data_IF_810487438955
#
_entry.id   IF_810487438955
#
_cell.length_a   1.000
_cell.length_b   1.000
_cell.length_c   1.000
_cell.angle_alpha   90.00
_cell.angle_beta   90.00
_cell.angle_gamma   90.00
#
_symmetry.space_group_name_H-M   'P 1'
#
loop_
_entity.id
_entity.type
_entity.pdbx_description
1 polymer ?
#
# COMPACT_ATOMS: atom_id res chain seq x y z
N UNK A 1 12.82 -22.19 -27.97
CA UNK A 1 11.81 -22.49 -26.58
C UNK A 1 12.28 -21.27 -26.48
N UNK A 2 11.34 -21.55 -25.27
CA UNK A 2 10.85 -20.14 -24.41
C UNK A 2 11.76 -20.68 -23.54
N UNK A 3 12.13 -19.62 -22.43
CA UNK A 3 12.86 -19.78 -21.30
C UNK A 3 12.81 -20.18 -20.29
N UNK A 4 13.07 -20.74 -19.22
CA UNK A 4 12.21 -21.24 -17.70
C UNK A 4 11.15 -20.68 -17.17
N UNK A 5 11.66 -19.15 -16.84
CA UNK A 5 11.35 -18.21 -16.57
C UNK A 5 9.96 -17.74 -17.45
N UNK A 6 10.18 -17.61 -18.62
CA UNK A 6 9.15 -16.84 -19.33
C UNK A 6 7.96 -18.57 -19.30
N UNK A 7 8.24 -19.76 -19.24
CA UNK A 7 7.65 -20.85 -18.58
C UNK A 7 6.20 -20.48 -17.46
N UNK A 8 7.61 -20.25 -16.71
CA UNK A 8 6.64 -19.84 -14.84
C UNK A 8 6.48 -18.73 -15.30
N UNK A 9 6.45 -17.67 -16.05
CA UNK A 9 5.28 -16.38 -16.01
C UNK A 9 3.73 -17.04 -16.80
N UNK A 10 4.07 -18.12 -17.95
CA UNK A 10 2.75 -18.44 -18.60
C UNK A 10 1.68 -18.78 -17.43
N UNK A 11 2.79 -19.98 -16.81
CA UNK A 11 2.11 -20.84 -15.90
C UNK A 11 1.42 -20.02 -14.75
N UNK A 12 2.20 -18.57 -14.37
CA UNK A 12 1.30 -18.04 -13.29
C UNK A 12 0.75 -17.11 -13.90
N UNK A 13 0.07 -16.65 -14.83
CA UNK A 13 -0.35 -16.13 -16.11
C UNK A 13 -2.14 -16.85 -15.79
N UNK A 14 -1.71 -18.54 -16.07
CA UNK A 14 -2.84 -19.45 -16.01
C UNK A 14 -3.62 -19.76 -14.79
N UNK A 15 -2.72 -19.89 -14.23
CA UNK A 15 -2.94 -21.06 -12.99
C UNK A 15 -3.32 -20.25 -11.70
N UNK A 16 -2.49 -18.74 -11.52
CA UNK A 16 -2.60 -17.72 -10.76
C UNK A 16 -1.80 -18.56 -9.21
N UNK A 17 -0.84 -19.65 -9.24
CA UNK A 17 -0.16 -19.65 -8.27
C UNK A 17 0.74 -20.28 -8.96
N UNK A 18 2.25 -20.67 -8.05
CA UNK A 18 3.22 -21.40 -8.18
C UNK A 18 3.79 -22.06 -7.15
N UNK A 19 4.77 -23.33 -7.22
CA UNK A 19 5.10 -23.65 -6.18
C UNK A 19 6.43 -22.70 -5.15
N UNK A 20 7.16 -23.24 -4.26
CA UNK A 20 7.62 -21.80 -3.92
C UNK A 20 9.36 -21.96 -4.11
N UNK A 21 9.71 -23.82 -5.11
CA UNK A 21 10.95 -23.45 -6.01
C UNK A 21 10.85 -22.60 -6.80
N UNK A 22 9.36 -22.45 -7.84
CA UNK A 22 8.98 -21.56 -8.91
C UNK A 22 9.32 -20.18 -8.82
N UNK A 23 8.14 -19.96 -7.53
CA UNK A 23 8.48 -18.00 -6.47
C UNK A 23 9.58 -17.91 -7.01
N UNK A 24 10.88 -18.88 -5.78
CA UNK A 24 12.30 -18.56 -5.84
C UNK A 24 12.97 -17.95 -6.81
N UNK A 25 12.54 -19.15 -7.84
CA UNK A 25 13.23 -18.85 -9.56
C UNK A 25 12.93 -17.56 -10.15
N UNK A 26 11.49 -17.37 -10.19
CA UNK A 26 10.96 -16.13 -10.49
C UNK A 26 12.01 -15.09 -9.75
N UNK A 27 11.58 -15.02 -8.73
CA UNK A 27 12.39 -13.78 -7.52
C UNK A 27 13.70 -13.82 -7.87
N UNK A 28 14.24 -14.48 -8.42
CA UNK A 28 16.01 -14.50 -8.26
C UNK A 28 16.36 -14.39 -9.64
N UNK A 29 15.99 -14.79 -10.79
CA UNK A 29 16.03 -14.61 -12.26
C UNK A 29 16.88 -13.45 -12.79
N UNK A 30 17.75 -13.71 -13.24
CA UNK A 30 19.16 -12.71 -13.97
C UNK A 30 18.78 -12.86 -15.38
N UNK A 31 17.75 -13.50 -15.90
CA UNK A 31 17.32 -14.05 -17.52
C UNK A 31 17.12 -12.30 -18.01
N UNK A 32 17.69 -11.67 -19.11
CA UNK A 32 17.03 -10.76 -19.88
C UNK A 32 15.41 -10.41 -20.06
N UNK A 33 15.18 -9.66 -19.72
CA UNK A 33 13.74 -9.23 -19.95
C UNK A 33 13.00 -9.88 -19.39
N UNK A 34 13.23 -10.05 -17.94
CA UNK A 34 11.97 -11.05 -17.47
C UNK A 34 11.27 -9.74 -16.62
N UNK A 35 11.70 -8.96 -16.51
CA UNK A 35 10.44 -7.74 -15.66
C UNK A 35 9.71 -7.12 -16.96
N UNK A 36 10.27 -7.23 -18.19
CA UNK A 36 9.34 -6.68 -19.10
C UNK A 36 8.86 -7.59 -19.46
N UNK A 37 8.82 -8.88 -19.22
CA UNK A 37 7.46 -9.96 -19.66
C UNK A 37 6.65 -10.25 -18.45
N UNK A 38 7.66 -10.26 -17.28
CA UNK A 38 5.97 -10.13 -16.05
C UNK A 38 5.47 -8.74 -16.25
N UNK A 39 5.94 -7.65 -16.50
CA UNK A 39 4.73 -6.65 -16.54
C UNK A 39 3.67 -6.63 -17.67
N UNK A 40 4.41 -7.27 -18.91
CA UNK A 40 3.54 -7.64 -19.90
C UNK A 40 2.34 -8.15 -19.80
N UNK A 41 2.55 -9.62 -19.14
CA UNK A 41 1.55 -10.19 -18.68
C UNK A 41 0.49 -9.33 -17.25
N UNK A 42 1.27 -9.22 -16.40
CA UNK A 42 0.70 -7.99 -15.35
C UNK A 42 -0.16 -7.60 -15.86
N UNK A 43 0.15 -6.26 -16.86
CA UNK A 43 -0.97 -5.35 -17.60
C UNK A 43 -1.96 -6.35 -18.08
N UNK A 44 -1.76 -7.52 -18.95
CA UNK A 44 -3.04 -7.79 -19.19
C UNK A 44 -3.99 -8.03 -18.38
N UNK A 45 -3.42 -8.74 -17.54
CA UNK A 45 -4.79 -9.20 -16.60
C UNK A 45 -5.26 -8.20 -15.52
N UNK A 46 -4.76 -7.13 -15.27
CA UNK A 46 -4.90 -5.98 -14.42
C UNK A 46 -5.94 -5.43 -15.86
N UNK A 47 -6.19 -5.40 -17.16
CA UNK A 47 -6.67 -4.54 -17.79
C UNK A 47 -8.38 -5.86 -17.70
N UNK A 48 -8.06 -6.49 -17.62
CA UNK A 48 -8.96 -7.62 -17.60
C UNK A 48 -10.17 -7.16 -16.64
N UNK A 49 -9.46 -6.90 -15.13
CA UNK A 49 -10.25 -6.70 -14.13
C UNK A 49 -10.67 -5.27 -13.90
N UNK A 50 -9.66 -4.37 -14.13
CA UNK A 50 -9.76 -2.58 -14.48
C UNK A 50 -10.05 -1.99 -15.23
N UNK A 51 -9.79 -2.67 -16.35
CA UNK A 51 -9.90 -1.68 -17.78
C UNK A 51 -8.24 -1.01 -17.71
N UNK A 52 -8.37 0.34 -17.59
CA UNK A 52 -7.15 1.44 -17.84
C UNK A 52 -8.16 2.29 -16.82
N UNK A 53 -8.20 2.09 -16.14
CA UNK A 53 -8.80 2.54 -14.85
C UNK A 53 -7.46 2.76 -13.62
N UNK A 54 -7.61 4.44 -13.32
CA UNK A 54 -6.26 4.51 -11.91
C UNK A 54 -7.14 4.63 -10.83
N UNK A 55 -7.29 3.85 -9.94
CA UNK A 55 -7.64 4.63 -8.63
C UNK A 55 -7.03 6.04 -7.66
N UNK A 56 -7.72 6.75 -7.21
CA UNK A 56 -7.27 8.17 -6.36
C UNK A 56 -7.80 7.67 -5.05
N UNK A 57 -6.55 7.49 -4.13
CA UNK A 57 -6.89 7.69 -2.95
C UNK A 57 -6.43 8.85 -2.05
N UNK A 58 -7.07 9.75 -1.19
CA UNK A 58 -6.65 10.80 -0.79
C UNK A 58 -5.97 10.34 0.55
N UNK A 59 -4.92 10.81 0.36
CA UNK A 59 -3.69 10.47 1.96
C UNK A 59 -3.83 11.55 2.75
N UNK A 60 -4.33 11.39 4.22
CA UNK A 60 -4.26 12.58 5.16
C UNK A 60 -3.56 11.90 6.35
N UNK A 61 -2.07 12.25 6.28
CA UNK A 61 -0.95 11.59 7.45
C UNK A 61 -1.31 12.58 8.66
N UNK A 62 -2.05 12.03 9.56
CA UNK A 62 -3.18 12.87 10.48
C UNK A 62 -2.20 13.26 11.53
N UNK A 63 -1.17 12.48 12.06
CA UNK A 63 -0.43 12.49 12.94
C UNK A 63 1.38 11.73 12.80
N UNK A 64 2.30 12.25 12.87
CA UNK A 64 4.17 11.12 13.11
C UNK A 64 3.82 10.66 14.14
N UNK A 65 3.30 11.02 15.50
CA UNK A 65 3.80 10.60 17.10
C UNK A 65 3.16 9.05 16.86
N UNK A 66 4.36 7.85 17.44
CA UNK A 66 4.32 6.28 17.25
C UNK A 66 4.88 5.82 18.54
N UNK A 67 3.84 5.29 19.22
CA UNK A 67 4.21 4.12 20.45
C UNK A 67 6.03 3.16 20.01
N UNK A 68 5.38 2.96 18.80
CA UNK A 68 6.49 1.59 18.08
C UNK A 68 8.24 1.92 17.79
N UNK A 69 9.12 1.48 18.16
CA UNK A 69 10.02 1.74 17.36
C UNK A 69 10.65 0.65 16.34
N UNK A 70 10.14 0.91 15.36
CA UNK A 70 10.41 -0.12 14.34
C UNK A 70 11.74 0.59 13.85
N UNK A 71 12.76 -0.53 13.92
CA UNK A 71 14.34 0.00 12.91
C UNK A 71 14.45 0.85 11.89
N UNK A 72 13.43 0.45 10.65
CA UNK A 72 13.53 1.57 9.43
C UNK A 72 12.60 2.82 9.59
N UNK A 73 12.07 2.95 10.47
CA UNK A 73 11.05 3.91 10.47
C UNK A 73 11.18 5.16 10.79
N UNK A 74 11.20 6.66 9.76
CA UNK A 74 11.88 7.72 10.82
C UNK A 74 10.76 8.25 11.53
N UNK A 75 9.25 7.72 11.63
CA UNK A 75 8.51 8.32 13.14
C UNK A 75 8.34 7.32 13.91
N UNK A 76 9.43 6.49 13.98
CA UNK A 76 9.60 5.88 15.11
C UNK A 76 10.15 6.67 16.56
N UNK A 77 9.29 6.26 17.77
CA UNK A 77 9.33 6.70 19.14
C UNK A 77 10.55 7.07 19.84
N UNK A 78 11.33 6.54 18.98
CA UNK A 78 13.21 6.66 19.11
C UNK A 78 13.59 7.61 18.35
N UNK A 79 13.24 8.55 17.48
CA UNK A 79 13.63 9.85 16.38
C UNK A 79 13.61 10.82 17.27
N UNK A 80 14.60 11.46 18.32
CA UNK A 80 14.09 12.36 18.77
C UNK A 80 14.35 13.94 18.31
N UNK A 81 14.65 13.80 16.31
CA UNK A 81 14.67 14.63 15.84
C UNK A 81 13.94 15.04 14.93
N UNK A 82 12.63 14.00 14.76
CA UNK A 82 11.26 14.54 14.52
C UNK A 82 10.55 15.14 14.68
N UNK A 83 10.37 16.62 14.16
CA UNK A 83 9.04 17.28 14.57
C UNK A 83 7.74 17.10 14.72
N UNK A 84 7.31 16.75 15.64
CA UNK A 84 5.91 15.97 15.81
C UNK A 84 4.94 17.25 15.82
N UNK A 85 3.97 16.17 15.19
CA UNK A 85 2.27 17.39 15.01
C UNK A 85 1.54 16.08 14.86
N UNK A 86 0.08 16.67 15.22
CA UNK A 86 -0.87 16.10 15.20
C UNK A 86 -2.54 17.27 14.25
N UNK A 87 -2.88 16.63 13.83
CA UNK A 87 -3.92 17.61 13.17
C UNK A 87 -5.55 17.29 14.30
N UNK A 88 -6.15 18.56 14.31
CA UNK A 88 -7.50 18.43 14.66
C UNK A 88 -8.35 17.78 14.21
N UNK A 89 -9.79 17.21 14.67
CA UNK A 89 -10.80 16.82 13.77
C UNK A 89 -10.92 17.56 12.56
N UNK A 90 -10.78 19.24 12.94
CA UNK A 90 -11.53 20.13 11.86
C UNK A 90 -10.29 20.07 10.71
N UNK A 91 -9.43 20.02 11.27
CA UNK A 91 -8.00 19.77 10.25
C UNK A 91 -8.05 18.87 8.89
N UNK A 92 -8.64 17.63 9.93
CA UNK A 92 -8.85 16.25 8.84
C UNK A 92 -10.14 16.43 8.08
N UNK A 93 -10.85 17.05 8.67
CA UNK A 93 -12.61 17.30 7.91
C UNK A 93 -12.35 18.34 7.02
N UNK A 94 -11.44 19.27 6.84
CA UNK A 94 -11.12 19.97 6.15
C UNK A 94 -10.61 19.30 4.95
N UNK A 95 -9.69 18.51 5.01
CA UNK A 95 -8.45 17.57 3.62
C UNK A 95 -9.82 16.68 3.39
N UNK A 96 -10.65 16.21 3.81
CA UNK A 96 -11.53 15.62 3.52
C UNK A 96 -12.38 15.79 2.29
N UNK A 97 -12.94 17.43 2.55
CA UNK A 97 -14.08 18.50 2.28
C UNK A 97 -13.29 18.83 0.84
N UNK A 98 -11.78 18.84 0.96
CA UNK A 98 -11.26 19.32 -0.26
C UNK A 98 -10.71 18.20 -1.16
N UNK A 99 -10.57 17.50 -0.39
CA UNK A 99 -10.20 15.90 -1.52
C UNK A 99 -11.59 15.51 -2.41
N UNK A 100 -12.65 15.82 -1.50
CA UNK A 100 -13.64 15.11 -2.67
C UNK A 100 -14.06 16.82 -3.39
N UNK A 101 -14.00 17.92 -3.23
CA UNK A 101 -14.01 18.36 -3.94
C UNK A 101 -12.94 18.45 -5.89
N UNK A 102 -11.52 17.89 -5.43
CA UNK A 102 -10.80 17.42 -6.21
C UNK A 102 -10.93 15.88 -6.48
N UNK A 103 -12.54 15.38 -6.71
CA UNK A 103 -12.51 14.05 -7.48
C UNK A 103 -12.08 12.91 -6.47
N UNK A 104 -11.33 12.92 -5.26
CA UNK A 104 -11.50 11.87 -4.47
C UNK A 104 -12.71 11.41 -4.17
N UNK A 105 -12.87 10.24 -4.10
CA UNK A 105 -13.55 9.42 -3.29
C UNK A 105 -13.54 8.13 -2.14
N UNK A 106 -12.52 8.03 -2.00
CA UNK A 106 -11.75 7.71 -0.82
C UNK A 106 -10.48 8.49 -0.01
N UNK A 107 -10.66 8.25 1.12
CA UNK A 107 -9.77 8.79 2.09
C UNK A 107 -9.27 8.07 2.90
N UNK A 108 -8.00 7.86 2.94
CA UNK A 108 -6.87 7.19 4.22
C UNK A 108 -6.22 8.14 4.62
N UNK A 109 -7.31 7.33 6.43
CA UNK A 109 -6.33 8.35 7.70
C UNK A 109 -5.20 7.62 7.64
N UNK A 110 -3.97 8.26 8.01
CA UNK A 110 -2.94 7.20 7.97
C UNK A 110 -2.10 7.99 9.32
N UNK A 111 -1.32 7.19 9.86
CA UNK A 111 -0.59 7.91 11.22
C UNK A 111 0.26 7.03 11.51
N UNK A 112 1.43 7.43 13.09
CA UNK A 112 1.60 6.22 13.51
C UNK A 112 0.96 5.73 14.65
N UNK A 113 1.13 4.47 15.53
CA UNK A 113 0.14 4.48 16.68
C UNK A 113 0.23 5.46 17.60
N UNK A 114 -0.38 6.39 17.81
CA UNK A 114 -0.67 7.36 18.56
C UNK A 114 -1.56 7.44 19.59
N UNK A 115 -0.92 7.21 20.78
CA UNK A 115 -1.84 7.20 22.16
C UNK A 115 -3.28 8.15 22.32
N UNK A 116 -2.70 9.32 21.62
CA UNK A 116 -3.59 10.27 21.82
C UNK A 116 -5.05 10.32 21.02
N UNK A 117 -4.85 9.71 20.34
CA UNK A 117 -6.30 9.34 19.34
C UNK A 117 -6.51 8.45 20.18
N UNK A 118 -7.30 8.17 20.83
CA UNK A 118 -8.35 6.98 21.37
C UNK A 118 -9.20 6.47 20.85
N UNK A 119 -9.30 5.58 20.90
CA UNK A 119 -10.59 5.06 20.07
C UNK A 119 -12.02 5.43 19.93
N UNK A 120 -12.51 6.47 20.97
CA UNK A 120 -14.04 7.25 21.13
C UNK A 120 -13.47 8.47 19.90
N UNK A 121 -12.11 8.79 19.66
CA UNK A 121 -12.05 10.21 19.17
C UNK A 121 -11.91 9.70 17.58
N UNK A 122 -11.20 8.56 17.50
CA UNK A 122 -11.20 8.11 16.17
C UNK A 122 -12.85 7.10 15.29
N UNK A 123 -13.78 6.96 16.22
CA UNK A 123 -14.61 6.54 16.17
C UNK A 123 -15.61 8.06 15.69
N UNK A 124 -15.69 8.67 16.41
CA UNK A 124 -16.20 10.56 16.08
C UNK A 124 -15.46 11.24 14.90
N UNK A 125 -14.00 11.00 14.34
CA UNK A 125 -13.62 11.51 13.23
C UNK A 125 -14.30 10.26 11.99
N UNK A 126 -14.41 9.04 12.23
CA UNK A 126 -14.73 8.45 10.76
C UNK A 126 -16.45 8.82 10.91
N UNK A 127 -17.15 8.86 12.13
CA UNK A 127 -18.38 9.25 11.68
C UNK A 127 -18.89 10.36 11.12
N UNK A 128 -18.05 11.24 11.59
CA UNK A 128 -17.83 12.39 10.77
C UNK A 128 -17.79 12.68 9.07
N UNK A 129 -16.81 12.06 9.11
CA UNK A 129 -16.36 11.92 7.52
C UNK A 129 -18.02 11.52 6.41
N UNK A 130 -18.02 10.19 7.61
CA UNK A 130 -19.03 9.91 7.03
C UNK A 130 -20.40 10.14 6.72
N UNK A 131 -20.30 10.88 7.77
CA UNK A 131 -21.67 11.66 7.70
C UNK A 131 -21.69 12.94 6.20
N UNK A 132 -20.82 13.19 6.54
CA UNK A 132 -20.38 14.54 5.29
C UNK A 132 -20.09 13.85 4.07
N UNK A 133 -19.34 12.64 4.02
CA UNK A 133 -19.11 12.15 2.44
C UNK A 133 -19.61 10.81 2.53
N UNK A 134 -20.87 10.42 2.25
CA UNK A 134 -21.67 8.75 2.41
C UNK A 134 -21.39 8.14 1.44
N UNK A 135 -20.90 8.81 0.22
CA UNK A 135 -20.78 7.69 -0.79
C UNK A 135 -18.97 7.67 -0.94
N UNK A 136 -18.41 8.43 0.26
CA UNK A 136 -16.63 7.74 -0.16
C UNK A 136 -16.42 6.57 0.50
N UNK A 137 -15.41 6.10 0.35
CA UNK A 137 -15.00 4.91 1.38
C UNK A 137 -13.84 5.63 2.43
N UNK A 138 -14.04 4.90 3.45
CA UNK A 138 -12.84 5.55 4.63
C UNK A 138 -11.85 4.35 4.98
N UNK A 139 -10.49 4.72 4.84
CA UNK A 139 -9.49 3.04 4.99
C UNK A 139 -8.82 4.06 6.40
N UNK A 140 -8.43 3.07 7.38
CA UNK A 140 -7.77 3.24 8.31
C UNK A 140 -6.47 3.04 8.46
N UNK A 141 -5.25 3.68 8.49
CA UNK A 141 -3.74 2.91 8.31
C UNK A 141 -3.17 3.11 9.82
N UNK A 142 -3.69 2.82 11.23
CA UNK A 142 -2.96 3.36 12.18
C UNK A 142 -2.65 2.43 13.34
N UNK A 143 -2.00 1.21 12.88
CA UNK A 143 -1.38 0.30 13.62
C UNK A 143 -2.45 -0.50 13.81
N UNK A 144 -1.81 -1.17 15.21
CA UNK A 144 -2.07 -2.28 15.99
C UNK A 144 -3.41 -1.69 16.34
N UNK A 145 -4.60 -2.50 16.71
CA UNK A 145 -5.80 -2.35 17.93
C UNK A 145 -6.34 -3.31 18.07
N UNK A 146 -7.14 -3.32 19.51
CA UNK A 146 -7.51 -4.59 19.73
C UNK A 146 -8.95 -4.97 18.54
N UNK A 147 -9.26 -6.34 18.83
CA UNK A 147 -10.81 -6.50 18.16
C UNK A 147 -12.10 -5.40 18.43
N UNK A 148 -11.90 -4.86 19.60
CA UNK A 148 -13.01 -4.47 19.69
C UNK A 148 -13.14 -2.84 19.19
N UNK A 149 -11.68 -2.24 19.49
CA UNK A 149 -11.22 -1.22 19.07
C UNK A 149 -11.75 -1.21 17.30
N UNK A 150 -11.01 -2.19 16.25
CA UNK A 150 -11.55 -2.73 15.25
C UNK A 150 -12.74 -2.53 14.83
N UNK A 151 -13.83 -2.94 15.57
CA UNK A 151 -15.10 -3.22 15.29
C UNK A 151 -15.90 -1.99 15.84
N UNK A 152 -15.57 -0.93 16.37
CA UNK A 152 -15.89 0.00 16.77
C UNK A 152 -15.38 1.27 15.70
N UNK A 153 -14.84 1.01 14.86
CA UNK A 153 -14.17 1.84 14.01
C UNK A 153 -15.20 1.37 12.49
N UNK A 154 -15.36 0.38 12.64
CA UNK A 154 -15.85 -0.32 11.76
C UNK A 154 -17.75 0.04 11.54
N UNK A 155 -18.16 0.28 13.06
CA UNK A 155 -19.63 0.15 12.94
C UNK A 155 -20.05 1.91 12.96
N UNK A 156 -18.54 2.57 13.25
CA UNK A 156 -18.58 4.00 12.54
C UNK A 156 -18.65 4.78 11.07
N UNK A 157 -18.34 3.59 10.67
CA UNK A 157 -18.49 3.91 8.71
C UNK A 157 -16.66 3.66 8.75
N UNK A 158 -15.46 3.38 8.81
CA UNK A 158 -14.93 2.45 8.19
C UNK A 158 -14.90 1.56 7.35
N UNK A 159 -14.98 1.52 6.43
CA UNK A 159 -14.62 0.24 5.30
C UNK A 159 -13.65 -0.78 5.04
N UNK A 160 -12.51 0.48 5.25
CA UNK A 160 -11.24 -0.49 5.03
C UNK A 160 -9.99 0.03 5.85
N UNK A 161 -9.34 -0.99 5.97
CA UNK A 161 -7.93 -1.41 7.41
C UNK A 161 -6.62 -1.30 6.83
N UNK A 162 -5.79 -0.74 6.22
CA UNK A 162 -4.17 -1.07 5.73
C UNK A 162 -3.52 -1.13 7.11
N UNK A 163 -3.19 -2.79 6.88
CA UNK A 163 -2.08 -2.86 8.01
C UNK A 163 -0.98 -3.78 7.34
N UNK A 164 0.07 -3.08 6.98
CA UNK A 164 1.38 -3.96 6.15
C UNK A 164 1.93 -4.89 7.50
N UNK A 165 2.33 -6.14 6.99
CA UNK A 165 2.94 -7.23 8.06
C UNK A 165 4.44 -6.94 7.79
N UNK A 166 5.00 -6.18 7.08
CA UNK A 166 6.39 -6.23 6.74
C UNK A 166 7.28 -7.16 6.38
N UNK A 167 7.27 -8.14 6.79
CA UNK A 167 7.60 -9.63 6.89
C UNK A 167 7.17 -10.71 7.16
N UNK A 168 6.55 -11.81 6.83
CA UNK A 168 5.68 -12.59 7.24
C UNK A 168 6.60 -13.86 7.62
N UNK A 169 7.99 -13.66 8.04
CA UNK A 169 9.15 -14.24 8.44
C UNK A 169 9.30 -13.90 9.69
N UNK A 170 9.22 -14.91 10.89
CA UNK A 170 10.10 -13.95 12.63
C UNK A 170 11.09 -14.08 12.57
N UNK A 171 12.19 -14.55 11.80
CA UNK A 171 13.64 -14.11 12.48
C UNK A 171 13.75 -12.88 11.77
N UNK A 172 13.19 -12.76 10.56
CA UNK A 172 13.26 -11.37 9.53
C UNK A 172 13.02 -10.25 10.34
N UNK A 173 11.37 -10.42 10.79
CA UNK A 173 10.61 -9.48 11.74
C UNK A 173 11.50 -9.34 13.20
N UNK A 174 12.32 -10.12 13.60
CA UNK A 174 12.40 -10.09 14.92
C UNK A 174 13.57 -8.98 14.18
N UNK A 175 14.37 -8.63 13.43
CA UNK A 175 15.45 -7.66 13.02
C UNK A 175 15.02 -6.78 12.56
N UNK A 176 13.85 -6.65 12.64
CA UNK A 176 13.29 -5.08 11.47
C UNK A 176 12.46 -4.39 13.20
N UNK A 177 12.40 -5.24 14.47
CA UNK A 177 11.07 -4.65 14.96
C UNK A 177 11.53 -4.71 16.78
N UNK A 178 11.34 -4.03 17.56
CA UNK A 178 12.21 -4.27 18.84
C UNK A 178 11.51 -5.83 19.62
N UNK A 179 11.75 -6.22 20.56
CA UNK A 179 11.50 -7.11 21.09
C UNK A 179 9.77 -7.30 21.39
N UNK A 180 9.26 -6.20 22.09
CA UNK A 180 7.94 -5.90 22.54
C UNK A 180 6.87 -5.46 21.18
N UNK A 181 7.77 -6.20 19.92
CA UNK A 181 6.18 -5.89 18.92
C UNK A 181 6.17 -7.76 18.25
N UNK A 182 5.19 -7.56 18.40
CA UNK A 182 4.99 -9.20 17.66
C UNK A 182 4.43 -9.47 16.21
N UNK A 183 5.34 -10.75 15.32
CA UNK A 183 4.67 -10.93 14.19
C UNK A 183 3.26 -11.67 14.24
N UNK A 184 3.24 -12.76 15.26
CA UNK A 184 2.04 -12.97 15.71
C UNK A 184 0.70 -12.15 15.82
N UNK A 185 1.09 -11.42 16.80
CA UNK A 185 -0.05 -10.18 17.21
C UNK A 185 -0.43 -9.42 15.58
N UNK A 186 0.57 -9.06 14.84
CA UNK A 186 0.66 -8.64 13.68
C UNK A 186 -0.62 -9.32 12.94
N UNK A 187 -0.39 -11.05 12.42
CA UNK A 187 -0.69 -11.28 11.76
C UNK A 187 -2.31 -11.72 12.19
N UNK A 188 -2.91 -11.88 13.30
CA UNK A 188 -3.94 -11.89 14.37
C UNK A 188 -4.62 -10.63 13.95
N UNK A 189 -4.13 -9.51 13.88
CA UNK A 189 -4.88 -8.23 13.79
C UNK A 189 -5.37 -7.93 12.34
N UNK A 190 -4.42 -8.11 11.40
CA UNK A 190 -4.59 -8.83 9.40
C UNK A 190 -6.23 -9.89 9.58
N UNK A 191 -6.57 -10.65 10.57
CA UNK A 191 -7.53 -11.69 10.52
C UNK A 191 -8.93 -11.30 11.07
N UNK A 192 -7.97 -10.51 12.47
CA UNK A 192 -9.44 -9.87 12.89
C UNK A 192 -10.28 -8.89 12.02
N UNK A 193 -9.69 -8.46 11.41
CA UNK A 193 -9.96 -7.09 10.64
C UNK A 193 -10.98 -7.65 9.36
N UNK A 194 -10.53 -8.82 8.71
CA UNK A 194 -10.78 -9.71 7.79
C UNK A 194 -12.24 -9.89 8.25
N UNK A 195 -12.03 -11.02 9.62
CA UNK A 195 -13.27 -11.15 9.84
C UNK A 195 -14.91 -10.48 10.31
N UNK A 196 -14.23 -9.05 10.52
CA UNK A 196 -15.10 -8.10 10.84
C UNK A 196 -15.85 -7.79 9.54
N UNK A 197 -15.63 -7.89 8.28
CA UNK A 197 -15.79 -7.46 7.27
C UNK A 197 -14.98 -6.19 6.72
N UNK A 198 -14.08 -6.37 6.97
CA UNK A 198 -13.13 -5.14 6.46
C UNK A 198 -12.76 -5.34 5.18
N UNK A 199 -12.58 -4.29 4.04
CA UNK A 199 -11.17 -4.82 2.39
C UNK A 199 -10.29 -4.47 3.34
N UNK A 200 -9.68 -5.43 3.80
CA UNK A 200 -8.24 -5.53 4.17
C UNK A 200 -6.84 -5.36 3.34
N UNK A 201 -6.46 -4.26 3.57
CA UNK A 201 -4.82 -4.17 3.10
C UNK A 201 -3.68 -4.64 3.62
N UNK A 202 -2.66 -5.59 2.91
CA UNK A 202 -1.54 -5.45 3.86
C UNK A 202 -0.46 -5.39 2.85
N UNK A 203 0.47 -5.91 3.05
CA UNK A 203 2.00 -6.27 2.11
C UNK A 203 3.20 -5.84 3.01
N UNK A 204 4.62 -5.64 2.28
CA UNK A 204 5.49 -5.95 3.09
C UNK A 204 6.87 -4.38 2.06
N UNK A 205 8.18 -4.97 2.83
CA UNK A 205 9.01 -3.80 2.23
C UNK A 205 9.66 -4.63 1.10
N UNK A 206 10.22 -3.95 0.31
CA UNK A 206 11.08 -4.97 -0.55
C UNK A 206 12.64 -4.44 -0.80
N UNK A 207 13.68 -5.24 -0.72
CA UNK A 207 14.86 -5.22 0.14
C UNK A 207 14.85 -4.38 1.57
N UNK A 208 14.04 -4.59 2.17
CA UNK A 208 14.51 -4.35 3.50
C UNK A 208 15.77 -5.22 3.81
N UNK A 209 16.59 -4.55 4.91
CA UNK A 209 17.55 -5.07 5.64
C UNK A 209 17.34 -6.43 6.32
N UNK A 210 18.37 -7.39 5.89
CA UNK A 210 18.61 -8.64 5.99
C UNK A 210 17.56 -9.51 4.91
N UNK A 211 16.79 -8.89 4.46
CA UNK A 211 15.87 -9.72 3.73
C UNK A 211 16.43 -10.56 2.64
N UNK A 212 15.81 -11.83 2.86
CA UNK A 212 16.42 -12.57 1.67
C UNK A 212 15.63 -13.30 0.94
N UNK A 213 15.90 -14.09 -0.32
CA UNK A 213 14.72 -14.36 -1.29
C UNK A 213 13.55 -15.35 -0.62
N UNK A 214 13.69 -15.89 0.47
CA UNK A 214 12.70 -17.43 0.85
C UNK A 214 11.87 -16.30 1.95
N UNK A 215 12.19 -15.52 2.33
CA UNK A 215 11.26 -14.25 3.02
C UNK A 215 10.18 -13.82 2.16
N UNK A 216 10.55 -13.36 0.89
CA UNK A 216 9.70 -12.86 -0.15
C UNK A 216 9.09 -14.13 -0.34
N UNK A 217 8.87 -15.18 -0.79
CA UNK A 217 8.21 -16.36 -1.02
C UNK A 217 7.32 -16.30 0.58
N UNK A 218 7.59 -16.14 1.69
CA UNK A 218 7.14 -16.67 2.83
C UNK A 218 6.08 -15.76 2.52
N UNK A 219 6.23 -13.93 2.57
CA UNK A 219 5.63 -13.18 2.29
C UNK A 219 4.19 -13.14 0.87
N UNK A 220 4.59 -13.54 -0.09
CA UNK A 220 3.63 -14.32 -0.93
C UNK A 220 2.61 -15.18 -0.41
N UNK A 221 3.47 -16.13 0.38
CA UNK A 221 2.22 -17.47 1.01
C UNK A 221 1.67 -17.07 2.29
N UNK A 222 2.11 -15.76 2.88
CA UNK A 222 0.94 -15.22 3.82
C UNK A 222 0.18 -14.19 3.52
N UNK A 223 0.26 -13.59 2.31
CA UNK A 223 -0.58 -12.85 1.50
C UNK A 223 -1.85 -13.78 1.04
N UNK A 224 -1.30 -15.40 -0.26
CA UNK A 224 -2.41 -16.39 -0.16
C UNK A 224 -2.91 -16.54 0.54
N UNK A 225 -2.51 -17.06 1.83
CA UNK A 225 -3.80 -17.30 2.91
C UNK A 225 -4.36 -15.94 3.33
N UNK A 226 -4.29 -15.00 3.36
CA UNK A 226 -4.78 -13.89 4.13
C UNK A 226 -5.76 -13.26 2.99
N UNK A 227 -5.66 -13.45 1.66
CA UNK A 227 -6.46 -13.38 0.67
C UNK A 227 -7.00 -11.90 0.67
N UNK A 228 -6.08 -10.78 0.68
CA UNK A 228 -6.27 -9.23 1.23
C UNK A 228 -6.97 -8.79 0.28
N UNK A 229 -7.37 -7.81 -0.10
CA UNK A 229 -7.87 -6.80 -1.37
C UNK A 229 -7.06 -5.34 -1.80
N UNK A 230 -6.07 -5.25 -0.96
CA UNK A 230 -5.22 -4.74 -1.36
C UNK A 230 -3.96 -4.84 -0.86
N UNK A 231 -2.72 -4.46 -1.94
CA UNK A 231 -1.54 -5.36 -1.49
C UNK A 231 -0.39 -4.16 -1.54
N UNK A 232 -0.31 -3.42 -0.91
CA UNK A 232 0.93 -2.44 -0.41
C UNK A 232 2.19 -2.68 -0.42
N UNK A 233 3.18 -2.66 -1.45
CA UNK A 233 4.56 -3.06 -1.64
C UNK A 233 5.10 -2.14 -1.82
N UNK A 234 6.57 -1.42 -1.34
CA UNK A 234 7.45 -0.34 -1.81
C UNK A 234 8.95 -0.72 -1.63
N UNK A 235 10.19 -0.37 -2.46
CA UNK A 235 11.15 -0.33 -1.93
C UNK A 235 11.29 -0.03 -0.33
N UNK A 236 12.30 -0.70 0.75
CA UNK A 236 13.20 -0.04 1.27
C UNK A 236 13.82 0.94 0.68
N UNK A 237 13.65 2.24 1.83
CA UNK A 237 14.88 3.48 1.67
C UNK A 237 15.01 3.57 3.19
N UNK A 238 16.27 4.02 3.34
CA UNK A 238 16.77 4.51 4.21
C UNK A 238 16.38 5.81 4.96
N UNK A 239 16.74 6.31 6.50
CA UNK A 239 16.36 7.16 6.89
C UNK A 239 17.65 7.93 8.14
N UNK A 240 18.29 9.02 7.91
CA UNK A 240 19.50 9.05 8.81
C UNK A 240 19.52 8.77 10.22
N UNK A 241 18.28 8.89 10.90
CA UNK A 241 17.98 8.88 11.87
C UNK A 241 17.43 7.71 12.23
N UNK A 242 17.38 6.39 11.96
CA UNK A 242 16.89 5.12 12.46
C UNK A 242 18.42 4.09 12.45
N UNK A 243 18.58 3.32 13.35
CA UNK A 243 19.47 2.24 13.03
C UNK A 243 20.16 1.57 11.70
N UNK A 244 19.17 1.88 10.85
CA UNK A 244 19.26 1.55 9.46
C UNK A 244 20.29 2.29 8.49
N UNK A 245 20.30 3.64 8.92
CA UNK A 245 20.71 5.00 7.97
C UNK A 245 21.86 4.31 7.43
N UNK A 246 22.94 3.60 7.38
CA UNK A 246 23.55 2.93 6.66
C UNK A 246 23.52 1.58 5.50
N UNK A 247 22.19 1.09 6.12
CA UNK A 247 22.12 -0.29 5.35
C UNK A 247 21.47 0.02 3.70
N UNK A 248 21.74 -0.78 2.35
CA UNK A 248 21.38 -0.53 1.45
C UNK A 248 19.58 -0.39 0.99
N UNK A 249 19.22 0.63 0.66
CA UNK A 249 18.15 0.52 0.33
C UNK A 249 17.88 -0.24 -0.82
N UNK A 250 16.15 -0.95 -0.72
CA UNK A 250 15.37 -1.56 -2.07
C UNK A 250 15.49 -1.49 -3.26
N UNK A 251 15.22 -1.86 -4.64
CA UNK A 251 15.64 -1.56 -6.01
C UNK A 251 14.34 -1.36 -6.58
N UNK A 252 14.24 -0.32 -7.45
CA UNK A 252 12.90 -0.11 -8.65
C UNK A 252 12.82 -1.61 -9.56
N UNK A 253 14.06 -2.27 -10.10
CA UNK A 253 14.09 -3.63 -10.24
C UNK A 253 12.78 -4.35 -9.61
N UNK A 254 13.82 -4.75 -8.34
CA UNK A 254 12.79 -6.28 -7.17
C UNK A 254 11.30 -5.53 -7.22
N UNK A 255 11.44 -4.32 -7.08
CA UNK A 255 9.89 -3.79 -6.65
C UNK A 255 9.00 -4.26 -7.62
N UNK A 256 9.04 -3.67 -8.86
CA UNK A 256 8.30 -3.68 -10.38
C UNK A 256 8.49 -5.26 -10.34
N UNK A 257 9.35 -6.43 -10.04
CA UNK A 257 9.23 -7.42 -10.46
C UNK A 257 8.25 -8.36 -9.18
N UNK A 258 8.34 -7.38 -7.86
CA UNK A 258 7.77 -8.37 -7.35
C UNK A 258 5.51 -8.02 -7.78
N UNK A 259 5.91 -6.54 -7.76
CA UNK A 259 4.24 -6.03 -8.21
C UNK A 259 4.00 -6.40 -9.38
N UNK A 260 4.41 -6.87 -10.22
CA UNK A 260 3.94 -8.11 -11.44
C UNK A 260 3.15 -9.76 -11.09
N UNK A 261 4.60 -9.94 -10.24
CA UNK A 261 4.30 -11.25 -9.54
C UNK A 261 2.85 -11.37 -8.52
N UNK A 262 2.55 -10.19 -8.01
CA UNK A 262 1.63 -10.10 -6.77
C UNK A 262 0.08 -9.71 -8.42
N UNK A 263 0.22 -9.31 -8.96
CA UNK A 263 -0.72 -8.79 -10.09
C UNK A 263 -1.16 -10.08 -10.70
N UNK A 264 -0.24 -10.84 -10.89
CA UNK A 264 -0.39 -12.27 -11.22
C UNK A 264 -1.01 -13.34 -10.10
N UNK A 265 -0.63 -13.37 -9.20
CA UNK A 265 -1.16 -14.16 -8.28
C UNK A 265 -2.53 -13.64 -6.89
N UNK A 266 -2.71 -12.65 -7.95
CA UNK A 266 -4.15 -11.62 -6.76
C UNK A 266 -4.53 -10.71 -8.20
N UNK A 267 -5.38 -11.64 -8.95
CA UNK A 267 -5.81 -10.52 -10.61
C UNK A 267 -7.07 -9.55 -10.11
N UNK A 268 -7.41 -9.92 -9.07
CA UNK A 268 -8.50 -8.93 -8.46
C UNK A 268 -7.71 -7.57 -7.85
N UNK A 269 -6.63 -8.00 -7.23
CA UNK A 269 -6.01 -6.73 -5.78
C UNK A 269 -5.89 -5.50 -6.49
N UNK A 270 -6.39 -4.77 -5.72
CA UNK A 270 -5.77 -3.20 -5.20
C UNK A 270 -4.52 -3.39 -5.14
N UNK A 271 -3.65 -2.61 -6.06
CA UNK A 271 -2.27 -2.54 -5.83
C UNK A 271 -1.56 -1.31 -6.32
N UNK A 272 -1.28 -0.39 -4.79
CA UNK A 272 -0.71 0.68 -5.41
C UNK A 272 0.78 0.64 -5.95
N UNK A 273 0.76 2.28 -6.65
CA UNK A 273 1.82 2.36 -7.23
C UNK A 273 2.29 3.07 -6.30
N UNK A 274 3.57 3.14 -5.53
CA UNK A 274 3.97 4.02 -4.51
C UNK A 274 4.39 5.19 -4.25
N UNK A 275 4.35 6.16 -3.13
CA UNK A 275 5.26 7.10 -3.76
C UNK A 275 6.46 7.19 -3.03
N UNK A 276 6.83 5.48 -2.15
CA UNK A 276 8.43 5.40 -2.47
C UNK A 276 8.80 5.11 -3.69
N UNK A 277 8.33 3.93 -4.69
CA UNK A 277 8.76 3.94 -6.46
C UNK A 277 8.74 5.07 -7.02
N UNK A 278 8.05 6.69 -6.61
CA UNK A 278 8.74 7.62 -7.20
C UNK A 278 9.82 8.45 -6.48
N UNK A 279 9.93 7.94 -5.41
CA UNK A 279 11.14 8.69 -4.73
C UNK A 279 12.71 8.13 -5.14
N UNK A 280 12.58 6.88 -5.05
CA UNK A 280 13.70 6.23 -5.83
C UNK A 280 13.81 6.34 -7.52
N UNK A 281 13.13 6.63 -8.19
CA UNK A 281 13.19 6.95 -9.59
C UNK A 281 11.76 7.56 -10.17
N UNK A 282 12.38 8.46 -11.25
CA UNK A 282 11.61 9.98 -11.90
C UNK A 282 10.45 9.06 -12.41
N UNK A 283 10.27 8.51 -12.89
CA UNK A 283 9.11 7.57 -13.70
C UNK A 283 8.63 6.54 -12.64
N UNK A 284 9.30 6.21 -11.98
CA UNK A 284 8.95 4.97 -10.79
C UNK A 284 7.30 4.82 -10.33
N UNK A 285 6.55 6.04 -10.36
CA UNK A 285 4.82 5.53 -10.34
C UNK A 285 4.17 5.24 -11.40
N UNK A 286 5.01 5.59 -12.69
CA UNK A 286 4.14 5.02 -14.37
C UNK A 286 4.83 3.61 -14.05
N UNK A 287 5.68 3.20 -13.83
CA UNK A 287 6.51 2.00 -14.08
C UNK A 287 5.87 0.88 -13.37
N UNK A 288 5.03 1.37 -11.96
CA UNK A 288 4.42 0.77 -11.00
C UNK A 288 3.28 0.13 -11.31
N UNK A 289 2.62 1.44 -12.31
CA UNK A 289 1.33 1.60 -13.06
C UNK A 289 1.46 0.11 -14.29
N UNK A 290 2.33 0.27 -15.00
CA UNK A 290 2.65 -0.55 -16.19
C UNK A 290 3.21 -2.14 -15.21
N UNK A 291 3.52 -2.67 -14.41
CA UNK A 291 3.83 -3.33 -13.82
C UNK A 291 2.49 -3.91 -13.02
N UNK A 292 1.56 -3.70 -13.28
CA UNK A 292 0.32 -4.27 -12.79
C UNK A 292 -0.29 -3.40 -11.84
N UNK A 293 -0.25 -2.29 -11.40
CA UNK A 293 -0.49 -1.17 -10.18
C UNK A 293 -1.57 -0.93 -11.21
N UNK A 294 -2.55 -0.18 -9.88
CA UNK A 294 -3.91 0.63 -10.27
C UNK A 294 -4.94 1.13 -9.36
N UNK A 295 -3.58 1.74 -8.25
CA UNK A 295 -3.94 2.35 -7.30
C UNK A 295 -2.74 3.95 -7.20
N UNK A 296 -3.10 5.13 -6.92
CA UNK A 296 -2.07 5.77 -6.51
C UNK A 296 -2.89 6.77 -5.10
N UNK A 297 -2.01 7.16 -4.52
CA UNK A 297 -2.29 8.00 -3.05
C UNK A 297 -1.55 9.24 -3.41
N UNK A 298 -2.37 9.97 -3.99
CA UNK A 298 -1.99 11.85 -3.85
C UNK A 298 -2.09 12.15 -2.24
N UNK A 299 -0.96 13.28 -1.59
CA UNK A 299 -1.41 13.41 -0.08
C UNK A 299 -2.49 14.71 -0.08
N UNK A 300 -3.36 14.91 1.07
CA UNK A 300 -4.23 15.67 1.03
C UNK A 300 -3.87 16.29 2.43
N UNK A 301 -2.58 16.02 3.24
CA UNK A 301 -2.57 16.52 4.39
C UNK A 301 -2.48 18.00 3.93
N UNK A 302 -2.65 18.89 5.18
CA UNK A 302 -2.12 20.57 5.38
C UNK A 302 -0.32 20.40 4.49
N UNK A 303 -0.21 21.21 3.55
CA UNK A 303 1.04 21.48 3.38
C UNK A 303 1.64 21.91 3.92
N UNK A 304 1.94 22.23 5.45
CA UNK A 304 2.90 22.81 6.54
C UNK A 304 3.26 21.67 7.91
N UNK A 305 2.64 20.37 6.89
CA UNK A 305 2.61 19.42 8.18
C UNK A 305 3.42 18.18 7.28
N UNK A 306 3.22 18.12 5.88
CA UNK A 306 3.46 17.16 4.76
C UNK A 306 5.03 16.34 5.12
N UNK A 307 6.52 17.66 5.59
CA UNK A 307 7.48 17.35 5.41
C UNK A 307 7.73 16.85 7.01
N UNK A 308 6.96 17.20 7.59
CA UNK A 308 7.22 16.53 9.38
C UNK A 308 6.64 14.74 8.89
N UNK A 309 6.01 14.62 8.33
CA UNK A 309 5.73 12.90 8.17
C UNK A 309 6.43 12.07 7.07
N UNK A 310 7.99 12.21 7.80
CA UNK A 310 9.08 11.35 6.96
C UNK A 310 8.99 9.99 7.39
N UNK A 311 8.64 8.88 6.66
CA UNK A 311 8.75 7.99 6.95
C UNK A 311 10.44 6.74 6.60
N UNK A 312 10.38 7.79 5.51
CA UNK A 312 12.06 7.22 5.13
C UNK A 312 12.62 8.79 4.03
N UNK A 313 13.92 8.86 3.65
CA UNK A 313 14.96 9.54 3.53
C UNK A 313 14.26 10.09 1.62
N UNK A 314 14.16 12.09 2.01
CA UNK A 314 14.01 12.64 0.56
C UNK A 314 12.44 11.65 -0.12
N UNK A 315 11.55 11.70 0.97
CA UNK A 315 10.48 11.69 0.52
C UNK A 315 9.74 12.70 -0.25
N UNK A 316 8.97 12.48 -1.55
CA UNK A 316 8.66 13.08 -2.80
C UNK A 316 7.13 13.54 -2.03
N UNK A 317 6.19 14.56 -2.86
CA UNK A 317 5.07 14.91 -2.50
C UNK A 317 4.79 15.56 -1.26
N UNK A 318 5.94 16.85 -0.73
CA UNK A 318 5.89 16.94 0.37
C UNK A 318 5.77 18.93 0.55
N UNK A 319 5.69 19.38 -0.98
CA UNK A 319 5.03 20.97 -1.36
C UNK A 319 3.66 20.68 -1.78
N UNK A 320 3.30 21.78 -2.93
CA UNK A 320 1.75 22.40 -2.83
C UNK A 320 1.65 21.07 -4.17
N UNK A 321 2.23 20.63 -5.00
CA UNK A 321 2.15 19.65 -6.04
C UNK A 321 1.35 18.51 -5.77
N UNK A 322 1.12 17.93 -4.83
CA UNK A 322 0.28 16.71 -4.31
C UNK A 322 -0.53 16.19 -5.00
N UNK A 323 -2.06 16.80 -4.03
CA UNK A 323 -3.38 16.76 -4.95
C UNK A 323 -3.68 17.72 -5.02
N UNK A 324 -3.41 18.70 -5.00
CA UNK A 324 -3.46 20.09 -5.55
C UNK A 324 -3.21 20.12 -7.42
N UNK A 325 -1.96 19.41 -7.40
CA UNK A 325 -1.96 19.21 -8.68
C UNK A 325 -2.12 17.81 -9.57
N UNK A 326 -3.74 17.96 -9.68
CA UNK A 326 -4.37 16.58 -10.34
C UNK A 326 -4.03 16.49 -11.55
N UNK A 327 -3.85 17.79 -11.96
CA UNK A 327 -3.71 17.87 -13.38
C UNK A 327 -2.23 17.23 -14.26
N UNK A 328 -1.72 17.05 -13.22
CA UNK A 328 -0.20 16.78 -13.60
C UNK A 328 0.22 14.97 -13.24
N UNK A 329 -0.88 15.07 -12.49
CA UNK A 329 -1.02 13.64 -12.11
C UNK A 329 -1.39 12.58 -13.32
N UNK A 330 -2.90 13.42 -13.68
CA UNK A 330 -3.47 12.93 -14.70
C UNK A 330 -3.06 12.80 -16.06
N UNK A 331 -2.18 13.75 -16.39
CA UNK A 331 -0.69 13.39 -18.00
C UNK A 331 -0.05 12.64 -17.45
N UNK A 332 0.82 12.20 -16.38
CA UNK A 332 1.40 11.35 -15.98
C UNK A 332 0.71 10.25 -16.03
N UNK A 333 -0.83 9.79 -15.43
CA UNK A 333 -0.87 8.48 -15.71
C UNK A 333 -1.27 8.14 -17.01
N UNK A 334 -2.31 9.35 -17.86
CA UNK A 334 -1.95 9.06 -19.14
C UNK A 334 -1.27 8.88 -20.39
N UNK A 335 0.05 9.12 -19.99
CA UNK A 335 1.47 8.84 -20.51
C UNK A 335 1.55 7.37 -20.26
N UNK A 336 1.18 7.34 -18.76
CA UNK A 336 1.61 5.69 -18.52
C UNK A 336 0.76 4.51 -19.27
N UNK A 337 -0.06 5.36 -20.11
CA UNK A 337 -1.33 4.26 -20.46
C UNK A 337 -2.87 4.27 -20.21
N UNK A 338 -3.29 4.49 -19.13
CA UNK A 338 -3.89 4.71 -18.12
C UNK A 338 -4.72 6.20 -17.95
N UNK A 339 -6.39 6.09 -17.26
CA UNK A 339 -7.05 6.58 -17.04
C UNK A 339 -7.27 7.07 -15.39
N UNK A 340 -7.13 8.36 -14.82
CA UNK A 340 -7.75 8.19 -13.52
C UNK A 340 -9.07 8.58 -13.63
N UNK A 341 -9.84 7.87 -12.59
CA UNK A 341 -11.13 7.66 -12.15
C UNK A 341 -11.41 8.21 -11.19
N UNK A 342 -12.90 8.93 -10.90
CA UNK A 342 -13.87 9.46 -9.88
C UNK A 342 -14.42 8.21 -9.58
N UNK A 343 -14.10 7.45 -8.70
CA UNK A 343 -14.38 6.29 -8.00
C UNK A 343 -14.27 5.63 -6.58
N UNK A 344 -15.13 5.15 -6.01
CA UNK A 344 -14.69 4.66 -4.42
C UNK A 344 -13.20 3.40 -4.83
N UNK A 345 -13.03 2.50 -6.18
CA UNK A 345 -12.27 1.72 -6.04
C UNK A 345 -12.32 1.11 -5.57
N UNK A 346 -13.49 0.47 -5.20
CA UNK A 346 -13.60 -1.14 -4.43
C UNK A 346 -13.31 -2.33 -5.22
N UNK A 347 -12.45 -3.36 -4.11
CA UNK A 347 -12.20 -4.06 -5.27
C UNK A 347 -13.45 -5.26 -5.79
N UNK A 348 -12.69 -5.38 -7.02
CA UNK A 348 -13.28 -6.66 -7.84
C UNK A 348 -13.25 -7.99 -7.95
N UNK A 349 -13.82 -8.84 -6.97
CA UNK A 349 -12.96 -10.07 -6.92
C UNK A 349 -13.25 -11.41 -7.83
N UNK A 350 -14.48 -10.82 -8.44
CA UNK A 350 -14.81 -11.58 -9.81
C UNK A 350 -15.32 -10.80 -11.06
N UNK A 351 -14.99 -11.14 -12.35
CA UNK A 351 -14.74 -10.42 -13.68
C UNK A 351 -16.34 -10.07 -13.79
N UNK A 352 -16.96 -9.18 -13.97
CA UNK A 352 -18.42 -8.92 -14.42
C UNK A 352 -17.96 -9.64 -15.88
N UNK A 353 -19.16 -10.13 -15.78
CA UNK A 353 -19.86 -10.80 -17.19
C UNK A 353 -20.35 -10.02 -18.21
N UNK A 354 -19.36 -9.94 -19.37
CA UNK A 354 -19.83 -8.77 -20.10
C UNK A 354 -20.88 -8.80 -20.74
N UNK A 355 -21.65 -7.38 -20.37
CA UNK A 355 -22.97 -7.17 -20.71
C UNK A 355 -23.03 -7.22 -21.97
N UNK A 356 -24.04 -8.61 -22.13
CA UNK A 356 -24.27 -8.76 -23.61
C UNK A 356 -25.00 -10.84 -24.14
N UNK A 357 -24.39 -11.12 -23.07
CA UNK A 357 -24.98 -12.89 -22.53
C UNK A 357 -26.57 -12.47 -21.97
N UNK A 358 -27.42 -12.33 -21.95
CA UNK A 358 -28.89 -12.53 -22.10
C UNK A 358 -29.67 -13.81 -23.11
N UNK A 359 -29.12 -15.20 -21.98
CA UNK A 359 -30.11 -15.82 -22.76
C UNK A 359 -31.27 -15.75 -22.71
#
# INVERSE_FOLDING_TARGET
MLSTAANLINKLACEHNLSDAELLTLITSTEPDINKLLACEADKLRRQYYGDKVYIRGLIEFTNYCKNNCYYCGIRAGNSCAERYRLTQEEILACCAEGYRLGFRTFVLQGGEDAYYTDDKICAIVSAIRKQHPDCAITLSIGEKSRAGYQAYFDAGANRYLLRHETADVEHYAKLHPASMSLENRKRCLFDLKEIGYQVGSGFMVGSPYQTPQNLVSDLRFLQKLQPDMIGIGPYITHEHTPFKDMPSGTLEQTLRLLSILRLLFPYALLPSTTALGTIHPNGRELGLQAGGNVVMPNLSPVGVRKKYELYANKICTGEEAAQCRGCLEARVKTAGYNIVTDRGDVRRTLDKPEGEKL
#
